data_IF_852294193907
#
_entry.id   IF_852294193907
#
_cell.length_a   1.000
_cell.length_b   1.000
_cell.length_c   1.000
_cell.angle_alpha   90.00
_cell.angle_beta   90.00
_cell.angle_gamma   90.00
#
_symmetry.space_group_name_H-M   'P 1'
#
loop_
_entity.id
_entity.type
_entity.pdbx_description
1 polymer ?
#
# COMPACT_ATOMS: atom_id res chain seq x y z
N UNK A 1 -4.19 -28.96 8.85
CA UNK A 1 -3.00 -28.91 9.06
C UNK A 1 -2.49 -27.83 7.47
N UNK A 2 -3.35 -27.29 6.79
CA UNK A 2 -2.65 -26.88 5.10
C UNK A 2 -3.62 -24.67 5.03
N UNK A 3 -4.29 -25.11 6.20
CA UNK A 3 -4.46 -23.20 6.54
C UNK A 3 -3.92 -22.81 7.49
N UNK A 4 -3.12 -22.96 7.77
CA UNK A 4 -2.54 -22.30 9.25
C UNK A 4 -1.21 -21.82 8.46
N UNK A 5 -0.54 -21.82 7.21
CA UNK A 5 0.16 -21.07 6.63
C UNK A 5 -0.02 -19.87 5.75
N UNK A 6 -1.23 -19.63 5.98
CA UNK A 6 -2.01 -18.78 5.85
C UNK A 6 -1.84 -16.91 6.47
N UNK A 7 -1.63 -17.41 7.65
CA UNK A 7 -1.93 -16.41 9.08
C UNK A 7 -0.13 -16.52 9.03
N UNK A 8 0.47 -17.27 8.80
CA UNK A 8 2.29 -17.22 9.60
C UNK A 8 2.82 -17.01 8.25
N UNK A 9 2.25 -16.42 7.15
CA UNK A 9 3.03 -16.34 5.60
C UNK A 9 4.27 -14.83 6.11
N UNK A 10 5.78 -15.06 5.49
CA UNK A 10 6.91 -13.80 5.33
C UNK A 10 6.43 -12.65 4.81
N UNK A 11 6.90 -11.95 4.67
CA UNK A 11 6.65 -10.48 3.76
C UNK A 11 7.06 -11.20 2.10
N UNK A 12 8.25 -12.05 1.96
CA UNK A 12 9.18 -12.89 1.34
C UNK A 12 8.32 -13.42 -0.09
N UNK A 13 6.96 -14.24 1.01
CA UNK A 13 6.35 -15.25 0.42
C UNK A 13 6.64 -16.76 0.44
N UNK A 14 5.89 -17.37 -0.55
CA UNK A 14 5.94 -19.00 -0.22
C UNK A 14 5.79 -19.07 -1.94
N UNK A 15 6.78 -19.33 -2.61
CA UNK A 15 6.46 -19.96 -3.99
C UNK A 15 5.69 -21.65 -3.75
N UNK A 16 4.29 -21.77 -4.25
CA UNK A 16 3.83 -22.99 -4.99
C UNK A 16 4.27 -23.53 -5.49
N UNK A 17 4.70 -24.85 -6.63
CA UNK A 17 5.26 -25.66 -7.02
C UNK A 17 3.81 -26.98 -7.44
N UNK A 18 4.25 -27.23 -8.61
CA UNK A 18 3.26 -28.32 -8.96
C UNK A 18 4.35 -29.07 -10.07
N UNK A 19 4.43 -29.92 -9.53
CA UNK A 19 5.72 -31.65 -10.24
C UNK A 19 6.92 -30.50 -10.43
N UNK A 20 7.51 -29.79 -9.52
CA UNK A 20 8.51 -28.87 -9.60
C UNK A 20 8.52 -27.75 -10.75
N UNK A 21 7.67 -27.18 -11.12
CA UNK A 21 7.45 -26.23 -11.86
C UNK A 21 6.60 -25.22 -10.94
N UNK A 22 7.54 -23.68 -10.87
CA UNK A 22 6.41 -22.55 -9.84
C UNK A 22 5.22 -22.51 -11.09
N UNK A 23 3.90 -22.51 -9.84
CA UNK A 23 2.84 -22.45 -10.16
C UNK A 23 1.45 -21.01 -9.96
N UNK A 24 2.16 -21.01 -8.56
CA UNK A 24 1.85 -19.31 -7.50
C UNK A 24 2.59 -18.98 -6.64
N UNK A 25 2.45 -18.23 -6.21
CA UNK A 25 3.23 -17.67 -4.68
C UNK A 25 1.91 -17.13 -3.77
N UNK A 26 2.19 -17.51 -2.75
CA UNK A 26 1.51 -17.12 -1.96
C UNK A 26 2.14 -15.69 -0.79
N UNK A 27 1.59 -14.62 -0.89
CA UNK A 27 2.40 -13.38 -0.54
C UNK A 27 1.06 -13.32 0.94
N UNK A 28 1.72 -12.53 1.99
CA UNK A 28 0.72 -11.91 2.51
C UNK A 28 0.31 -10.41 1.61
N UNK A 29 -1.03 -10.34 2.10
CA UNK A 29 -2.28 -8.89 1.34
C UNK A 29 -1.48 -8.13 2.27
N UNK A 30 -0.23 -7.14 0.83
CA UNK A 30 -0.08 -5.73 1.68
C UNK A 30 -0.91 -5.14 2.45
N UNK A 31 -0.43 -4.97 3.68
CA UNK A 31 -1.05 -4.48 4.37
C UNK A 31 -0.63 -2.77 5.06
N UNK A 32 -1.33 -2.00 4.35
CA UNK A 32 -1.02 -0.31 4.92
C UNK A 32 0.33 0.36 3.92
N UNK A 33 0.07 1.21 3.10
CA UNK A 33 0.33 2.23 3.04
C UNK A 33 1.49 3.71 3.80
N UNK A 34 1.58 2.94 5.12
CA UNK A 34 1.37 3.68 6.72
C UNK A 34 3.24 3.98 6.26
N UNK A 35 3.67 2.71 5.73
CA UNK A 35 5.32 3.05 5.55
C UNK A 35 5.44 3.93 4.25
N UNK A 36 4.52 4.47 3.30
CA UNK A 36 4.26 5.68 2.46
C UNK A 36 4.25 6.86 2.84
N UNK A 37 3.50 6.83 4.32
CA UNK A 37 3.62 8.33 5.22
C UNK A 37 5.19 8.92 5.35
N UNK A 38 5.12 9.94 4.76
CA UNK A 38 6.26 11.37 4.82
C UNK A 38 7.51 10.65 4.00
N UNK A 39 7.18 9.63 3.68
CA UNK A 39 8.19 9.12 2.27
C UNK A 39 9.03 10.00 1.22
N UNK A 40 7.53 11.12 0.74
CA UNK A 40 7.85 12.56 0.08
C UNK A 40 8.50 13.41 0.89
N UNK A 41 8.44 13.41 2.16
CA UNK A 41 8.76 15.16 2.85
C UNK A 41 10.10 15.60 2.26
N UNK A 42 9.61 17.26 1.83
CA UNK A 42 10.52 17.60 0.95
C UNK A 42 10.99 17.22 -0.08
N UNK A 43 10.41 16.24 -0.97
CA UNK A 43 10.52 15.98 -1.92
C UNK A 43 9.62 17.04 -2.80
N UNK A 44 8.52 17.70 -2.78
CA UNK A 44 7.53 17.92 -3.59
C UNK A 44 7.65 19.49 -3.35
N UNK A 45 7.17 19.77 -4.45
CA UNK A 45 6.89 21.60 -4.64
C UNK A 45 5.40 21.62 -5.03
N UNK A 46 4.66 22.46 -4.41
CA UNK A 46 3.36 22.67 -4.54
C UNK A 46 3.31 24.18 -5.78
N UNK A 47 3.06 23.56 -7.21
CA UNK A 47 2.72 24.65 -8.28
C UNK A 47 1.50 25.29 -8.29
N UNK A 48 0.26 25.43 -7.43
CA UNK A 48 -0.95 25.97 -7.52
C UNK A 48 -1.70 26.17 -6.70
N UNK A 49 -2.79 26.77 -6.33
CA UNK A 49 -3.69 26.76 -5.01
C UNK A 49 -4.18 25.62 -4.81
N UNK A 50 -3.75 24.39 -3.81
CA UNK A 50 -4.25 23.34 -3.47
C UNK A 50 -4.82 23.23 -2.43
N UNK A 51 -4.77 24.37 -1.66
CA UNK A 51 -5.37 23.86 -0.30
C UNK A 51 -6.94 25.07 -0.50
N UNK A 52 -6.91 25.29 -1.74
CA UNK A 52 -8.24 26.08 -2.29
C UNK A 52 -9.25 25.23 -3.03
N UNK A 53 -10.49 25.75 -2.77
CA UNK A 53 -11.51 24.94 -3.49
C UNK A 53 -12.16 25.48 -5.16
N UNK A 54 -11.22 26.83 -5.21
CA UNK A 54 -11.51 27.89 -5.83
C UNK A 54 -13.05 28.62 -6.02
N UNK A 55 -13.69 28.37 -4.36
CA UNK A 55 -14.50 28.92 -4.57
C UNK A 55 -14.76 29.74 -3.16
N UNK A 56 -15.57 30.70 -2.57
CA UNK A 56 -15.66 31.31 -1.81
C UNK A 56 -16.58 30.74 -1.08
N UNK A 57 -16.63 30.30 0.23
CA UNK A 57 -18.03 29.66 1.14
C UNK A 57 -18.08 30.75 2.07
N UNK A 58 -19.60 30.61 2.30
CA UNK A 58 -20.18 31.41 2.83
C UNK A 58 -20.13 30.96 4.63
N UNK A 59 -19.06 30.29 5.39
CA UNK A 59 -18.87 30.16 6.40
C UNK A 59 -17.33 30.83 6.95
N UNK A 60 -16.67 31.09 5.82
CA UNK A 60 -15.98 32.04 6.32
C UNK A 60 -15.92 33.77 6.86
N UNK A 61 -17.25 34.34 6.65
CA UNK A 61 -17.54 35.73 7.16
C UNK A 61 -18.74 35.81 8.43
#
# INVERSE_FOLDING_TARGET
>A
QCLSLLDEVDPDGIVITKRGKPVAKLIPFASDSANLIGSLKGKLEIKGEIFSTGLDWNAER
#
